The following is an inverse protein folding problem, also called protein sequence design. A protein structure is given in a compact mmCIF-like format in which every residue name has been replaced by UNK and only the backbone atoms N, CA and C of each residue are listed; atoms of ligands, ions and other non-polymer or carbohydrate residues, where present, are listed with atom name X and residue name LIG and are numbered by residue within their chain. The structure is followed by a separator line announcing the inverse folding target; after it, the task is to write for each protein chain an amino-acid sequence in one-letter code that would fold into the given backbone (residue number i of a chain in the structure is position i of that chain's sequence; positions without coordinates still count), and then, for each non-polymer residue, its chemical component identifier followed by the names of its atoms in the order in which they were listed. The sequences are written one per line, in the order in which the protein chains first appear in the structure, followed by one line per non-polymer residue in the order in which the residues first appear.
data_IF_723231073888
#
_entry.id   IF_723231073888
#
_cell.length_a   1.000
_cell.length_b   1.000
_cell.length_c   1.000
_cell.angle_alpha   90.00
_cell.angle_beta   90.00
_cell.angle_gamma   90.00
#
_symmetry.space_group_name_H-M   'P 1'
#
loop_
_entity.id
_entity.type
_entity.pdbx_description
1 polymer ?
#
# COMPACT_ATOMS: atom_id res chain seq x y z
N UNK A 1 1.06 -68.54 -24.59
CA UNK A 1 2.11 -68.33 -23.63
C UNK A 1 2.43 -66.61 -23.97
N UNK A 2 2.75 -66.19 -24.91
CA UNK A 2 3.22 -64.87 -25.16
C UNK A 2 2.02 -63.78 -25.04
N UNK A 3 0.68 -63.88 -25.66
CA UNK A 3 -0.22 -63.09 -25.32
C UNK A 3 -0.65 -62.84 -23.79
N UNK A 4 -0.48 -63.76 -22.82
CA UNK A 4 -0.60 -63.81 -21.64
C UNK A 4 0.41 -63.04 -20.77
N UNK A 5 1.78 -62.89 -21.32
CA UNK A 5 3.17 -61.73 -21.00
C UNK A 5 2.76 -60.73 -21.34
N UNK A 6 1.97 -60.19 -22.37
CA UNK A 6 1.71 -58.80 -23.35
C UNK A 6 0.73 -58.11 -22.29
N UNK A 7 -0.04 -59.03 -21.85
CA UNK A 7 -1.28 -58.82 -20.82
C UNK A 7 -0.70 -58.46 -19.99
N UNK A 8 0.08 -58.67 -18.95
CA UNK A 8 0.90 -58.44 -17.29
C UNK A 8 1.75 -57.46 -17.56
N UNK A 9 2.44 -57.17 -18.81
CA UNK A 9 3.51 -56.27 -19.04
C UNK A 9 2.45 -54.67 -19.04
N UNK A 10 1.61 -55.01 -19.66
CA UNK A 10 0.67 -53.64 -19.93
C UNK A 10 -0.07 -53.45 -18.98
N UNK A 11 -0.65 -54.29 -17.90
CA UNK A 11 -1.45 -54.06 -16.49
C UNK A 11 0.04 -53.29 -15.64
N UNK A 12 1.14 -53.49 -15.80
CA UNK A 12 2.05 -53.23 -15.02
C UNK A 12 3.00 -51.65 -15.22
N UNK A 13 2.77 -51.74 -16.70
CA UNK A 13 2.60 -50.34 -17.27
C UNK A 13 1.67 -49.10 -16.80
N UNK A 14 0.17 -49.53 -16.69
CA UNK A 14 -0.87 -48.59 -16.02
C UNK A 14 -0.73 -48.24 -14.86
N UNK A 15 0.06 -49.29 -13.88
CA UNK A 15 -0.23 -49.27 -12.19
C UNK A 15 1.23 -48.32 -12.06
N UNK A 16 2.11 -48.64 -13.01
CA UNK A 16 3.07 -47.77 -12.85
C UNK A 16 2.45 -45.83 -13.41
N UNK A 17 2.29 -45.61 -14.09
CA UNK A 17 1.62 -44.50 -14.77
C UNK A 17 0.78 -43.43 -13.74
N UNK A 18 -0.39 -44.37 -12.64
CA UNK A 18 -1.06 -44.14 -11.96
C UNK A 18 -0.54 -43.24 -10.08
N UNK A 19 1.26 -44.50 -10.14
CA UNK A 19 1.70 -44.27 -9.41
C UNK A 19 2.70 -42.56 -9.10
N UNK A 20 2.72 -42.11 -10.47
CA UNK A 20 3.52 -41.14 -10.53
C UNK A 20 2.91 -39.74 -10.34
N UNK A 21 1.20 -39.48 -9.42
CA UNK A 21 0.64 -38.91 -9.59
C UNK A 21 0.93 -38.12 -7.91
N UNK A 22 1.34 -38.63 -7.47
CA UNK A 22 1.37 -38.30 -5.94
C UNK A 22 2.70 -37.66 -5.19
N UNK A 23 3.54 -37.54 -5.91
CA UNK A 23 4.89 -37.04 -5.35
C UNK A 23 5.17 -35.18 -6.01
N UNK A 24 3.80 -34.53 -5.99
CA UNK A 24 3.69 -33.34 -5.98
C UNK A 24 3.66 -32.84 -4.74
N UNK A 25 4.81 -32.15 -4.14
CA UNK A 25 5.27 -32.04 -2.51
C UNK A 25 3.91 -30.82 -2.07
N UNK A 26 3.31 -31.74 -1.39
CA UNK A 26 2.30 -30.59 -0.49
C UNK A 26 2.58 -29.45 0.41
N UNK A 27 3.47 -29.40 -0.25
CA UNK A 27 4.10 -28.11 1.18
C UNK A 27 4.32 -26.49 0.08
N UNK A 28 3.72 -26.39 -0.87
CA UNK A 28 3.80 -24.78 -1.23
C UNK A 28 2.41 -24.37 -0.76
N UNK A 29 2.24 -24.36 0.43
CA UNK A 29 1.46 -23.25 0.87
C UNK A 29 1.67 -22.00 0.18
N UNK A 30 1.07 -21.23 -0.17
CA UNK A 30 1.43 -20.16 -0.44
C UNK A 30 1.72 -19.20 0.86
N UNK A 31 2.57 -18.18 0.50
CA UNK A 31 3.47 -17.53 1.74
C UNK A 31 2.56 -15.90 1.60
N UNK A 32 1.14 -15.92 1.70
CA UNK A 32 1.41 -14.50 1.05
C UNK A 32 2.24 -13.39 2.40
N UNK A 33 2.39 -12.37 1.71
CA UNK A 33 3.05 -11.06 2.30
C UNK A 33 1.86 -10.89 3.19
N UNK A 34 0.77 -10.77 2.96
CA UNK A 34 -0.42 -9.99 3.54
C UNK A 34 -1.63 -10.93 3.53
N UNK A 35 -2.86 -11.16 4.80
CA UNK A 35 -3.75 -11.44 4.71
C UNK A 35 -5.16 -9.74 5.28
N UNK A 36 -6.17 -10.33 4.00
CA UNK A 36 -7.08 -9.11 5.03
C UNK A 36 -8.11 -9.20 5.30
N UNK A 37 -8.45 -8.42 6.62
CA UNK A 37 -9.60 -9.04 7.04
C UNK A 37 -10.67 -7.76 6.64
N UNK A 38 -12.00 -8.60 7.16
CA UNK A 38 -13.16 -7.01 7.35
C UNK A 38 -13.47 -6.73 9.76
N UNK A 39 -14.03 -5.99 9.67
CA UNK A 39 -14.64 -5.59 11.03
C UNK A 39 -14.63 -6.62 12.15
N UNK A 40 -15.56 -8.07 11.20
CA UNK A 40 -15.88 -9.18 12.08
C UNK A 40 -14.56 -10.25 12.01
N UNK A 41 -13.78 -9.99 11.54
CA UNK A 41 -12.22 -11.13 11.56
C UNK A 41 -12.69 -12.03 10.33
N UNK A 42 -13.40 -11.77 9.25
CA UNK A 42 -13.90 -12.55 7.57
C UNK A 42 -12.76 -12.11 7.20
N UNK A 43 -11.37 -13.05 6.62
CA UNK A 43 -10.72 -12.89 5.20
C UNK A 43 -11.58 -12.61 4.53
N UNK A 44 -11.26 -11.45 3.47
CA UNK A 44 -11.75 -10.81 2.19
C UNK A 44 -10.55 -10.75 1.47
N UNK A 45 -10.99 -10.49 -0.05
CA UNK A 45 -10.21 -10.41 -1.38
C UNK A 45 -9.59 -9.05 -1.45
N UNK A 46 -8.56 -8.62 -2.09
CA UNK A 46 -8.28 -7.32 -2.62
C UNK A 46 -9.32 -6.77 -2.96
N UNK A 47 -10.00 -7.35 -3.95
CA UNK A 47 -11.02 -6.45 -5.00
C UNK A 47 -12.34 -6.54 -4.07
N UNK A 48 -12.47 -7.05 -3.28
CA UNK A 48 -13.68 -7.30 -2.28
C UNK A 48 -13.10 -6.04 -1.46
N UNK A 49 -12.16 -5.40 -0.64
CA UNK A 49 -12.04 -4.83 -0.16
C UNK A 49 -11.81 -3.09 -1.28
N UNK A 50 -11.45 -3.30 -2.32
CA UNK A 50 -11.63 -1.88 -3.28
C UNK A 50 -12.94 -1.46 -3.65
N UNK A 51 -13.65 -2.11 -3.62
CA UNK A 51 -15.04 -2.22 -3.71
C UNK A 51 -16.12 -1.73 -2.83
N UNK A 52 -15.69 -1.80 -1.75
CA UNK A 52 -16.21 -1.08 -0.41
C UNK A 52 -15.56 0.13 0.11
N UNK A 53 -14.18 0.15 -0.38
CA UNK A 53 -13.87 1.90 0.19
C UNK A 53 -14.32 2.58 -1.53
N UNK A 54 -14.64 1.99 -2.57
CA UNK A 54 -15.10 2.58 -3.74
C UNK A 54 -16.21 3.34 -3.97
N UNK A 55 -17.07 3.09 -2.39
CA UNK A 55 -18.30 3.65 -1.89
C UNK A 55 -18.29 4.67 -0.87
N UNK A 56 -17.01 5.21 -0.44
CA UNK A 56 -16.78 6.06 0.50
C UNK A 56 -16.48 7.23 0.00
N UNK A 57 -16.43 8.20 0.64
CA UNK A 57 -15.95 10.02 0.15
C UNK A 57 -14.54 10.27 1.10
N UNK A 58 -14.51 9.64 2.46
CA UNK A 58 -13.39 9.69 3.03
C UNK A 58 -12.82 8.45 2.99
N UNK A 59 -11.78 7.87 2.77
CA UNK A 59 -10.79 6.67 3.59
C UNK A 59 -9.87 7.28 4.06
N UNK A 60 -9.56 6.17 5.41
CA UNK A 60 -8.68 6.16 6.57
C UNK A 60 -7.68 5.34 6.23
N UNK A 61 -6.32 5.00 5.47
CA UNK A 61 -5.62 4.43 5.90
C UNK A 61 -4.38 4.64 7.22
N UNK A 62 -4.79 3.57 8.12
CA UNK A 62 -4.09 3.47 9.39
C UNK A 62 -2.71 2.78 8.88
N UNK A 63 -1.37 3.34 9.48
CA UNK A 63 -0.37 2.91 9.40
C UNK A 63 0.81 1.91 10.18
N UNK A 64 1.69 1.44 10.16
CA UNK A 64 2.98 0.86 10.94
C UNK A 64 4.18 1.44 10.10
N UNK A 65 4.47 2.57 10.67
CA UNK A 65 5.46 3.58 9.75
C UNK A 65 6.76 2.77 8.93
N UNK A 66 7.00 1.47 9.87
CA UNK A 66 8.05 0.90 9.30
C UNK A 66 7.91 -0.22 8.46
N UNK A 67 6.64 -0.53 8.20
CA UNK A 67 6.31 -1.81 7.56
C UNK A 67 6.50 -1.48 5.82
N UNK A 68 7.08 -2.15 5.04
CA UNK A 68 7.10 -1.78 3.94
C UNK A 68 5.83 -2.34 2.97
N UNK A 69 5.09 -3.72 3.96
CA UNK A 69 3.84 -4.16 3.04
C UNK A 69 2.69 -3.65 3.42
N UNK A 70 2.96 -2.59 4.39
CA UNK A 70 1.52 -1.48 5.05
C UNK A 70 1.83 -0.53 3.36
N UNK A 71 2.84 0.30 3.26
CA UNK A 71 2.93 1.81 2.51
C UNK A 71 2.74 0.83 1.49
N UNK A 72 3.39 -0.75 0.91
CA UNK A 72 2.94 -0.85 -0.58
C UNK A 72 1.44 -0.97 -0.76
N UNK A 73 0.74 -1.52 0.31
CA UNK A 73 -0.94 -1.77 -0.06
C UNK A 73 -1.36 -0.25 -0.01
N UNK A 74 -1.07 1.11 1.12
CA UNK A 74 -1.41 2.38 0.66
C UNK A 74 -0.79 2.84 -1.07
N UNK A 75 -0.22 2.32 -1.34
CA UNK A 75 0.20 2.64 -2.62
C UNK A 75 -0.80 1.66 -4.11
N UNK A 76 -0.69 0.95 -3.92
CA UNK A 76 -1.90 -0.09 -4.42
C UNK A 76 -3.40 0.18 -4.17
N UNK A 77 -4.33 0.64 -2.38
CA UNK A 77 -4.91 0.98 -2.64
C UNK A 77 -5.30 2.09 -3.22
N UNK A 78 -4.27 3.42 -3.11
CA UNK A 78 -4.15 4.75 -3.65
C UNK A 78 -4.58 4.52 -5.64
N UNK A 79 -3.82 3.65 -5.85
CA UNK A 79 -3.36 3.15 -7.42
C UNK A 79 -4.66 2.54 -8.19
N UNK A 80 -5.90 2.15 -7.15
CA UNK A 80 -6.61 1.12 -7.58
C UNK A 80 -8.09 1.92 -7.33
N UNK A 81 -8.23 3.58 -6.33
CA UNK A 81 -8.99 3.92 -6.35
C UNK A 81 -8.95 5.15 -7.22
N UNK A 82 -7.84 5.27 -7.44
CA UNK A 82 -7.50 6.34 -8.77
C UNK A 82 -8.49 6.11 -10.07
N UNK A 83 -8.13 4.66 -9.97
CA UNK A 83 -8.60 3.78 -11.15
C UNK A 83 -9.85 3.86 -11.27
N UNK A 84 -11.00 4.35 -10.29
CA UNK A 84 -12.05 4.05 -10.25
C UNK A 84 -12.60 5.94 -10.43
N UNK A 85 -11.89 6.83 -9.62
CA UNK A 85 -12.47 7.71 -9.30
C UNK A 85 -11.93 9.25 -10.33
N UNK A 86 -10.49 8.43 -10.53
CA UNK A 86 -9.80 9.50 -11.76
C UNK A 86 -9.80 10.64 -10.82
N UNK A 87 -9.92 12.22 -11.44
CA UNK A 87 -9.98 13.40 -11.59
C UNK A 87 -10.61 14.05 -9.84
N UNK A 88 -11.54 13.17 -8.88
CA UNK A 88 -12.22 13.56 -8.16
C UNK A 88 -11.31 12.89 -6.82
N UNK A 89 -10.04 12.33 -7.42
CA UNK A 89 -9.50 11.77 -5.75
C UNK A 89 -8.21 13.25 -5.41
N UNK A 90 -8.07 13.10 -3.60
CA UNK A 90 -7.61 13.85 -3.56
C UNK A 90 -7.28 13.04 -2.53
N UNK A 91 -5.47 13.40 -2.49
CA UNK A 91 -4.61 12.75 -0.76
C UNK A 91 -4.49 13.48 -0.40
N UNK A 92 -4.62 12.90 0.73
CA UNK A 92 -3.63 13.70 2.52
C UNK A 92 -2.98 12.57 3.23
N UNK A 93 -1.71 13.25 3.42
CA UNK A 93 -0.84 12.33 4.52
C UNK A 93 -0.22 13.34 5.62
N UNK A 94 -0.21 12.33 7.02
CA UNK A 94 0.47 13.20 8.51
C UNK A 94 1.83 13.33 8.00
N UNK A 95 2.55 12.60 6.75
CA UNK A 95 3.92 12.97 6.72
C UNK A 95 4.31 14.56 6.74
N UNK A 96 3.26 14.47 6.10
CA UNK A 96 4.02 16.69 5.81
C UNK A 96 2.63 17.56 6.75
N UNK A 97 3.75 18.24 7.41
CA UNK A 97 3.28 19.05 8.21
C UNK A 97 2.57 20.06 7.09
N UNK A 98 1.94 21.06 7.79
CA UNK A 98 0.96 22.16 7.08
C UNK A 98 1.86 22.86 6.39
N UNK A 99 2.77 23.43 7.28
CA UNK A 99 3.69 24.64 6.96
C UNK A 99 4.56 24.19 6.10
N UNK A 100 4.96 23.37 5.32
CA UNK A 100 5.32 22.89 4.13
C UNK A 100 4.52 22.95 2.78
N UNK A 101 3.20 22.85 2.94
CA UNK A 101 2.25 22.87 1.83
C UNK A 101 2.74 24.00 0.44
N UNK A 102 3.42 24.89 0.80
CA UNK A 102 3.97 25.38 -0.01
C UNK A 102 4.77 25.04 -1.14
N UNK A 103 5.96 24.25 -0.37
CA UNK A 103 6.83 23.89 -1.18
C UNK A 103 6.48 22.19 -1.84
N UNK A 104 5.41 21.52 -1.09
CA UNK A 104 4.96 20.61 -1.84
C UNK A 104 4.07 21.07 -2.88
N UNK A 105 3.53 22.01 -3.15
CA UNK A 105 2.45 22.42 -4.10
C UNK A 105 3.63 22.96 -5.19
N UNK A 106 4.85 23.49 -5.07
CA UNK A 106 5.70 23.66 -6.15
C UNK A 106 6.18 22.74 -6.79
N UNK A 107 6.86 21.80 -5.72
CA UNK A 107 7.57 20.23 -6.52
C UNK A 107 6.08 19.53 -7.17
N UNK A 108 5.00 19.78 -6.72
CA UNK A 108 3.52 18.51 -7.27
C UNK A 108 3.16 19.46 -8.56
N UNK A 109 3.50 21.02 -8.62
CA UNK A 109 3.13 21.63 -10.06
C UNK A 109 4.85 21.81 -11.04
N UNK A 110 6.18 20.98 -10.54
CA UNK A 110 7.14 20.94 -11.56
C UNK A 110 7.82 22.33 -11.50
N UNK A 111 7.46 23.27 -10.10
CA UNK A 111 8.02 24.94 -10.20
C UNK A 111 9.50 24.31 -9.72
N UNK A 112 9.74 23.46 -8.65
CA UNK A 112 11.15 22.91 -8.32
C UNK A 112 11.49 21.51 -8.69
N UNK A 113 12.61 21.12 -8.59
CA UNK A 113 13.33 20.10 -8.54
C UNK A 113 13.16 19.26 -7.84
N UNK A 114 13.20 17.58 -7.76
CA UNK A 114 13.06 16.97 -6.83
C UNK A 114 14.56 17.24 -5.46
N UNK A 115 15.51 17.47 -5.91
CA UNK A 115 16.57 17.95 -4.93
C UNK A 115 16.23 19.25 -4.42
N UNK A 116 15.75 19.91 -4.95
CA UNK A 116 15.15 21.58 -4.16
C UNK A 116 14.03 20.57 -3.32
N UNK A 117 12.87 20.28 -3.69
CA UNK A 117 11.69 19.33 -2.64
C UNK A 117 12.48 19.00 -1.54
N UNK A 118 13.80 18.00 -1.61
CA UNK A 118 14.23 16.98 -1.06
C UNK A 118 15.11 17.82 0.53
N UNK A 119 15.76 19.27 -0.40
CA UNK A 119 16.79 19.53 0.23
C UNK A 119 15.59 20.75 1.82
N UNK A 120 14.43 21.09 0.91
CA UNK A 120 13.63 22.08 1.62
C UNK A 120 12.50 21.77 2.72
N UNK A 121 11.68 20.44 2.56
CA UNK A 121 11.05 19.95 2.88
C UNK A 121 10.98 19.32 3.77
N UNK A 122 10.36 19.33 4.72
CA UNK A 122 11.35 18.35 6.02
C UNK A 122 10.65 16.82 6.16
N UNK A 123 11.12 16.01 5.55
CA UNK A 123 10.79 14.66 5.15
C UNK A 123 11.12 14.03 6.33
N UNK A 124 10.39 12.72 6.38
CA UNK A 124 10.87 11.68 7.18
C UNK A 124 11.77 10.83 6.72
N UNK A 125 12.34 9.81 7.23
CA UNK A 125 14.15 9.36 7.17
C UNK A 125 13.80 8.38 6.12
N UNK A 126 12.83 7.86 6.15
CA UNK A 126 12.10 6.95 5.34
C UNK A 126 11.25 6.98 3.90
N UNK A 127 11.13 8.70 4.10
CA UNK A 127 10.48 9.08 2.55
C UNK A 127 10.63 8.53 1.34
N UNK A 128 11.89 7.99 0.58
CA UNK A 128 12.56 7.76 -0.41
C UNK A 128 11.91 6.54 -0.48
N UNK A 129 11.84 5.46 0.41
CA UNK A 129 11.40 4.27 0.05
C UNK A 129 9.73 3.98 0.38
N UNK A 130 8.95 4.52 1.26
CA UNK A 130 8.09 4.40 1.97
C UNK A 130 6.73 5.51 1.23
N UNK A 131 7.07 6.53 1.10
CA UNK A 131 6.12 7.61 0.66
C UNK A 131 5.99 8.32 -0.37
N UNK A 132 7.66 8.23 -1.13
CA UNK A 132 8.04 8.70 -2.48
C UNK A 132 7.10 8.19 -3.91
N UNK A 133 6.97 6.72 -3.70
CA UNK A 133 6.08 6.22 -4.80
C UNK A 133 4.66 6.69 -5.01
N UNK A 134 4.13 7.26 -3.58
CA UNK A 134 2.58 7.34 -3.91
C UNK A 134 2.49 8.74 -4.53
N UNK A 135 3.27 9.70 -3.52
CA UNK A 135 3.89 11.10 -4.05
C UNK A 135 4.33 11.19 -5.29
N UNK A 136 4.74 10.42 -6.16
CA UNK A 136 5.26 10.42 -7.52
C UNK A 136 3.88 10.12 -8.50
N UNK A 137 3.41 9.29 -7.94
CA UNK A 137 1.95 8.30 -8.28
C UNK A 137 1.19 9.60 -8.71
N UNK A 138 0.75 10.45 -7.59
CA UNK A 138 -0.32 11.84 -7.38
C UNK A 138 0.43 12.83 -8.35
N UNK A 139 1.93 13.06 -8.26
CA UNK A 139 2.53 14.46 -8.95
C UNK A 139 1.96 13.62 -10.47
N UNK A 140 2.38 12.62 -11.15
CA UNK A 140 2.26 11.94 -12.35
C UNK A 140 0.93 12.34 -12.77
N UNK A 141 -0.25 12.01 -12.14
CA UNK A 141 -1.62 12.41 -12.40
C UNK A 141 -2.29 13.15 -12.37
N UNK A 142 -1.52 14.35 -11.56
CA UNK A 142 -1.67 15.87 -11.43
C UNK A 142 -2.96 15.49 -10.14
N UNK A 143 -2.83 14.47 -8.90
CA UNK A 143 -3.93 14.41 -8.04
C UNK A 143 -3.48 15.27 -7.19
N UNK A 144 -4.81 16.64 -6.20
CA UNK A 144 -3.71 17.10 -5.22
C UNK A 144 -3.90 16.33 -4.41
N UNK A 145 -2.98 16.62 -3.42
CA UNK A 145 -2.29 16.51 -2.18
C UNK A 145 -2.18 17.38 -0.67
N UNK A 146 -2.67 17.13 -0.34
CA UNK A 146 -2.78 17.85 1.14
C UNK A 146 -1.94 17.01 2.11
N UNK A 147 -0.95 18.08 2.88
CA UNK A 147 -0.28 17.91 3.69
C UNK A 147 -0.63 18.11 5.24
N UNK A 148 -1.34 16.88 5.66
CA UNK A 148 -2.39 17.26 7.22
C UNK A 148 -1.94 16.85 8.57
N UNK A 149 -0.50 17.28 8.53
CA UNK A 149 0.04 17.25 10.22
C UNK A 149 -0.07 18.20 10.64
N UNK A 150 -0.06 18.74 11.59
CA UNK A 150 0.22 19.97 12.57
C UNK A 150 1.75 20.47 12.51
N UNK A 151 2.39 21.92 12.27
CA UNK A 151 3.67 21.93 12.18
C UNK A 151 4.14 21.40 13.74
N UNK A 152 4.96 20.52 13.78
CA UNK A 152 6.59 20.34 14.36
C UNK A 152 6.24 21.25 15.86
N UNK A 153 6.00 22.59 15.66
CA UNK A 153 6.73 23.52 16.82
C UNK A 153 5.30 23.47 17.55
N UNK A 154 4.12 23.25 17.28
CA UNK A 154 2.82 23.45 17.88
C UNK A 154 2.38 22.25 18.50
N UNK A 155 2.89 21.35 18.00
CA UNK A 155 2.80 19.85 19.00
C UNK A 155 3.87 19.88 19.88
N UNK A 156 5.05 20.49 19.74
CA UNK A 156 5.82 20.84 21.15
C UNK A 156 5.38 21.65 22.01
N UNK A 157 4.92 22.82 21.49
CA UNK A 157 4.17 23.86 22.47
C UNK A 157 3.28 23.18 23.44
N UNK A 158 2.44 22.12 22.49
CA UNK A 158 1.03 21.37 23.50
C UNK A 158 2.03 20.47 24.34
N UNK A 159 2.86 19.73 23.81
CA UNK A 159 3.06 19.01 24.92
C UNK A 159 4.18 19.57 26.41
N UNK A 160 4.88 20.65 26.11
CA UNK A 160 5.68 21.28 27.31
C UNK A 160 4.44 22.33 28.09
N UNK A 161 3.48 22.40 27.17
CA UNK A 161 2.40 24.41 28.07
C UNK A 161 0.91 23.51 28.40
N UNK A 162 0.36 22.52 27.78
CA UNK A 162 -0.92 22.19 27.64
C UNK A 162 -1.30 23.05 25.88
N UNK A 163 -2.80 22.72 25.96
CA UNK A 163 -3.40 23.03 24.86
C UNK A 163 -3.74 24.73 24.75
N UNK A 164 -3.59 25.17 26.66
CA UNK A 164 -4.08 27.02 26.33
C UNK A 164 -2.81 27.72 25.91
N UNK A 165 -1.64 26.80 25.83
CA UNK A 165 -0.69 28.17 25.49
C UNK A 165 -0.87 28.20 23.63
N UNK A 166 -1.69 27.49 23.40
CA UNK A 166 -2.14 27.84 21.44
C UNK A 166 -3.14 29.11 21.30
N UNK A 167 -3.86 29.52 22.44
CA UNK A 167 -4.50 30.95 22.73
C UNK A 167 -4.05 32.24 22.51
N UNK A 168 -2.30 31.98 22.93
CA UNK A 168 -1.77 33.20 22.62
C UNK A 168 -0.83 33.27 21.05
N UNK A 169 -1.28 32.51 19.89
CA UNK A 169 -0.44 32.30 18.47
C UNK A 169 -1.07 32.96 17.54
#
# INVERSE_FOLDING_TARGET
MILQTIKQISCLLCLCCFLQQSAFSQDDKDKPAYTLFDNTGKQISYGELIKRLSGYDVIFLGELHNCPITHWLEFEITRSIYNIHKDQLMLGAEMFESDNQLIFDEYMQQKISYDRFEAEARLWDNYRTDYYPVVFFAKEHHIPFIATNIPRRYANIVKNKGFEALDSL
#
